data_IF_198696084599
#
_entry.id   IF_198696084599
#
_cell.length_a   1.000
_cell.length_b   1.000
_cell.length_c   1.000
_cell.angle_alpha   90.00
_cell.angle_beta   90.00
_cell.angle_gamma   90.00
#
_symmetry.space_group_name_H-M   'P 1'
#
loop_
_entity.id
_entity.type
_entity.pdbx_description
1 polymer ?
#
# COMPACT_ATOMS: atom_id res chain seq x y z
N UNK A 1 10.35 -32.37 -18.53
CA UNK A 1 9.44 -30.96 -19.42
C UNK A 1 8.06 -30.73 -18.72
N UNK A 2 7.32 -31.33 -18.06
CA UNK A 2 6.07 -31.12 -17.97
C UNK A 2 5.45 -29.92 -16.92
N UNK A 3 6.78 -29.97 -15.65
CA UNK A 3 6.15 -29.29 -14.42
C UNK A 3 5.83 -28.38 -14.69
N UNK A 4 6.49 -27.81 -15.62
CA UNK A 4 6.65 -26.12 -15.98
C UNK A 4 5.41 -25.55 -16.18
N UNK A 5 5.09 -26.43 -17.36
CA UNK A 5 3.67 -25.75 -17.86
C UNK A 5 2.61 -25.85 -17.28
N UNK A 6 2.23 -26.92 -15.68
CA UNK A 6 1.35 -27.20 -15.14
C UNK A 6 1.58 -26.14 -14.00
N UNK A 7 2.94 -25.13 -13.68
CA UNK A 7 3.01 -24.16 -13.02
C UNK A 7 2.43 -22.88 -13.83
N UNK A 8 2.52 -22.90 -15.01
CA UNK A 8 2.38 -21.57 -15.94
C UNK A 8 0.65 -21.82 -15.95
N UNK A 9 -0.05 -22.92 -16.36
CA UNK A 9 -1.46 -22.84 -16.23
C UNK A 9 -1.77 -22.37 -15.01
N UNK A 10 -1.16 -22.80 -13.17
CA UNK A 10 -1.58 -22.00 -12.69
C UNK A 10 -1.63 -20.99 -12.28
N UNK A 11 -0.47 -20.12 -12.90
CA UNK A 11 -0.02 -18.94 -12.63
C UNK A 11 -1.67 -18.20 -13.76
N UNK A 12 -1.85 -18.39 -14.84
CA UNK A 12 -2.57 -18.26 -15.89
C UNK A 12 -4.08 -17.94 -15.03
N UNK A 13 -4.39 -19.29 -14.20
CA UNK A 13 -5.58 -19.49 -13.71
C UNK A 13 -5.59 -18.21 -12.66
N UNK A 14 -5.20 -17.49 -12.46
CA UNK A 14 -4.38 -16.57 -11.03
C UNK A 14 -5.46 -15.18 -11.34
N UNK A 15 -6.43 -15.21 -12.68
CA UNK A 15 -7.06 -14.27 -13.09
C UNK A 15 -8.33 -14.66 -12.07
N UNK A 16 -8.52 -15.79 -11.88
CA UNK A 16 -10.10 -15.95 -10.95
C UNK A 16 -9.89 -15.28 -9.48
N UNK A 17 -8.76 -15.11 -9.19
CA UNK A 17 -8.75 -14.71 -7.41
C UNK A 17 -9.10 -13.16 -7.93
N UNK A 18 -10.61 -12.95 -8.11
CA UNK A 18 -11.01 -11.49 -7.79
C UNK A 18 -10.95 -11.01 -6.78
N UNK A 19 -11.26 -11.91 -5.50
CA UNK A 19 -11.46 -11.50 -4.15
C UNK A 19 -10.25 -11.85 -3.38
N UNK A 20 -9.85 -11.47 -2.16
CA UNK A 20 -8.63 -11.78 -1.31
C UNK A 20 -9.22 -13.04 -0.29
N UNK A 21 -10.32 -13.26 -0.30
CA UNK A 21 -10.77 -13.89 0.32
C UNK A 21 -10.47 -16.01 -0.36
N UNK A 22 -10.28 -15.50 -1.42
CA UNK A 22 -9.79 -17.06 -2.09
C UNK A 22 -8.39 -16.99 -2.18
N UNK A 23 -7.35 -16.14 -1.81
CA UNK A 23 -5.96 -16.66 -1.68
C UNK A 23 -5.63 -17.59 -0.77
N UNK A 24 -4.78 -17.98 -0.91
CA UNK A 24 -4.16 -19.31 -0.06
C UNK A 24 -3.69 -18.32 1.67
N UNK A 25 -3.93 -19.21 2.76
CA UNK A 25 -3.57 -18.35 4.07
C UNK A 25 -2.16 -18.08 3.66
N UNK A 26 -1.49 -18.62 3.31
CA UNK A 26 0.26 -18.25 3.55
C UNK A 26 0.45 -17.46 2.78
N UNK A 27 -0.53 -17.32 1.44
CA UNK A 27 0.46 -15.94 0.91
C UNK A 27 -0.57 -14.75 0.88
N UNK A 28 -1.79 -15.37 2.05
CA UNK A 28 -2.38 -13.77 3.20
C UNK A 28 -1.32 -13.23 3.64
N UNK A 29 -1.10 -14.89 4.57
CA UNK A 29 -0.04 -14.27 5.64
C UNK A 29 0.86 -13.09 5.22
N UNK A 30 2.11 -13.85 4.49
CA UNK A 30 2.98 -13.15 3.58
C UNK A 30 2.70 -11.45 2.86
N UNK A 31 1.30 -11.47 2.37
CA UNK A 31 1.08 -10.37 2.15
C UNK A 31 0.87 -9.20 3.25
N UNK A 32 0.62 -9.77 4.01
CA UNK A 32 -0.31 -8.88 4.89
C UNK A 32 1.16 -8.29 5.74
N UNK A 33 1.96 -9.24 6.26
CA UNK A 33 3.23 -8.75 7.00
C UNK A 33 3.83 -7.66 6.32
N UNK A 34 4.48 -8.13 4.62
CA UNK A 34 4.68 -7.10 3.55
C UNK A 34 3.97 -5.85 3.16
N UNK A 35 3.27 -6.21 3.33
CA UNK A 35 1.99 -4.85 3.23
C UNK A 35 2.48 -3.96 4.49
N UNK A 36 2.03 -4.56 5.77
CA UNK A 36 1.98 -4.04 7.07
C UNK A 36 3.46 -2.97 7.37
N UNK A 37 5.10 -3.55 6.44
CA UNK A 37 5.80 -3.37 6.69
C UNK A 37 6.06 -1.87 5.71
N UNK A 38 5.12 -2.09 4.40
CA UNK A 38 5.68 -0.97 3.50
C UNK A 38 5.12 0.11 4.22
N UNK A 39 3.53 -0.09 4.96
CA UNK A 39 2.58 0.92 5.51
C UNK A 39 3.74 1.57 6.75
N UNK A 40 3.87 0.99 7.57
CA UNK A 40 4.76 1.39 8.74
C UNK A 40 6.31 2.26 7.87
N UNK A 41 7.14 1.43 6.90
CA UNK A 41 7.67 2.73 6.54
C UNK A 41 7.45 4.16 5.35
N UNK A 42 5.97 3.86 4.68
CA UNK A 42 6.10 4.85 4.53
C UNK A 42 5.56 5.84 5.44
N UNK A 43 4.91 5.36 6.46
CA UNK A 43 4.10 6.25 7.56
C UNK A 43 5.49 6.77 8.50
N UNK A 44 5.99 6.14 8.34
CA UNK A 44 7.49 6.71 9.31
C UNK A 44 8.20 7.93 8.29
N UNK A 45 8.36 7.57 6.91
CA UNK A 45 8.61 9.06 6.02
C UNK A 45 7.73 10.21 6.27
N UNK A 46 6.24 9.69 6.02
CA UNK A 46 5.48 10.80 6.11
C UNK A 46 5.59 11.36 7.76
N UNK A 47 6.07 10.86 8.52
CA UNK A 47 5.95 11.20 10.12
C UNK A 47 7.31 12.58 10.11
N UNK A 48 7.89 12.02 9.42
CA UNK A 48 9.14 12.80 9.56
C UNK A 48 9.60 14.08 8.85
N UNK A 49 9.11 13.56 7.28
CA UNK A 49 8.77 14.96 6.33
C UNK A 49 7.66 15.57 6.60
N UNK A 50 6.30 15.29 6.88
CA UNK A 50 5.21 15.98 7.07
C UNK A 50 4.85 17.23 7.94
N UNK A 51 5.39 17.28 9.01
CA UNK A 51 5.65 18.22 9.79
C UNK A 51 6.41 19.32 8.70
N UNK A 52 7.15 18.87 8.42
CA UNK A 52 8.26 20.06 7.84
C UNK A 52 7.39 20.81 6.81
N UNK A 53 7.35 19.80 5.48
CA UNK A 53 6.53 19.94 4.62
C UNK A 53 4.95 21.40 4.97
N UNK A 54 4.14 20.55 6.23
CA UNK A 54 3.02 21.09 6.77
C UNK A 54 3.03 22.65 7.05
N UNK A 55 4.15 22.92 7.88
CA UNK A 55 4.96 23.97 7.94
C UNK A 55 5.30 25.16 6.71
N UNK A 56 5.77 24.37 6.08
CA UNK A 56 6.65 25.56 5.01
C UNK A 56 4.96 25.38 4.02
N UNK A 57 3.51 24.80 3.66
CA UNK A 57 2.54 24.95 3.06
C UNK A 57 1.89 26.17 3.98
N UNK A 58 1.97 26.03 5.03
CA UNK A 58 0.85 27.31 5.98
C UNK A 58 1.98 28.40 6.13
N UNK A 59 3.12 28.69 5.67
CA UNK A 59 3.43 30.06 5.32
C UNK A 59 3.59 30.43 4.22
N UNK A 60 3.11 29.85 3.16
CA UNK A 60 2.44 30.30 1.79
C UNK A 60 1.64 30.86 1.77
N UNK A 61 1.12 32.10 1.31
CA UNK A 61 -0.05 32.93 1.64
C UNK A 61 -0.73 33.02 0.08
N UNK A 62 -0.34 32.54 -1.17
CA UNK A 62 -0.47 32.66 -2.42
C UNK A 62 0.02 30.97 -3.04
N UNK A 63 -1.50 30.58 -3.92
CA UNK A 63 -0.94 29.40 -4.83
C UNK A 63 0.39 29.86 -5.75
N UNK A 64 0.54 30.80 -6.18
CA UNK A 64 1.14 31.77 -6.99
C UNK A 64 2.84 31.35 -6.62
N UNK A 65 2.84 31.55 -5.48
CA UNK A 65 4.17 31.71 -4.74
C UNK A 65 4.51 30.41 -4.38
N UNK A 66 3.68 29.78 -4.69
CA UNK A 66 4.26 28.25 -4.10
C UNK A 66 4.73 27.68 -5.56
N UNK A 67 4.82 27.87 -6.58
CA UNK A 67 5.21 28.06 -7.55
C UNK A 67 5.22 25.94 -8.32
N UNK A 68 5.86 25.33 -9.35
CA UNK A 68 5.72 24.69 -9.33
C UNK A 68 6.66 23.52 -8.95
N UNK A 69 7.55 23.88 -8.03
CA UNK A 69 7.85 23.26 -6.86
C UNK A 69 7.40 23.01 -6.35
N UNK A 70 6.88 23.54 -5.49
CA UNK A 70 5.88 22.96 -4.16
C UNK A 70 4.65 22.03 -4.92
N UNK A 71 4.63 22.47 -5.85
CA UNK A 71 3.10 21.51 -6.50
C UNK A 71 3.99 20.26 -6.70
N UNK A 72 4.55 20.10 -7.40
CA UNK A 72 5.81 18.75 -7.15
C UNK A 72 6.12 17.89 -6.03
N UNK A 73 6.02 18.85 -4.69
CA UNK A 73 6.08 18.18 -3.41
C UNK A 73 4.79 17.98 -3.22
N UNK A 74 3.61 18.69 -3.06
CA UNK A 74 2.14 18.28 -2.81
C UNK A 74 2.11 17.35 -3.60
N UNK A 75 2.33 16.91 -4.66
CA UNK A 75 1.97 15.49 -5.38
C UNK A 75 2.63 14.50 -4.98
N UNK A 76 3.91 14.57 -4.48
CA UNK A 76 4.75 13.47 -4.07
C UNK A 76 4.21 12.86 -2.61
N UNK A 77 4.14 14.22 -1.60
CA UNK A 77 3.46 14.19 -0.70
C UNK A 77 2.32 13.20 -0.60
N UNK A 78 1.27 13.77 -1.87
CA UNK A 78 0.19 12.65 -1.81
C UNK A 78 0.02 11.54 -2.06
N UNK A 79 0.98 10.89 -3.00
CA UNK A 79 1.71 9.79 -3.14
C UNK A 79 1.79 9.02 -2.45
N UNK A 80 2.77 9.49 -1.34
CA UNK A 80 3.26 8.99 -0.16
C UNK A 80 2.35 8.38 0.58
N UNK A 81 1.45 9.40 0.80
CA UNK A 81 -0.52 9.39 2.06
C UNK A 81 -0.51 8.03 1.25
N UNK A 82 -1.13 8.38 -0.24
CA UNK A 82 -1.83 7.18 -0.70
C UNK A 82 -1.55 5.82 -0.52
N UNK A 83 -0.36 5.48 -0.56
CA UNK A 83 0.38 4.78 -0.71
C UNK A 83 0.64 3.80 0.67
N UNK A 84 0.65 4.95 2.03
CA UNK A 84 0.46 4.31 2.95
C UNK A 84 -0.72 3.53 3.47
N UNK A 85 -1.41 4.54 3.25
CA UNK A 85 -2.80 4.12 2.91
C UNK A 85 -3.47 3.18 2.41
N UNK A 86 -3.23 2.75 1.29
CA UNK A 86 -3.52 1.46 0.25
C UNK A 86 -3.12 0.42 0.55
N UNK A 87 -1.33 0.01 1.24
CA UNK A 87 -0.91 -1.01 1.54
C UNK A 87 -1.93 -1.14 3.24
N UNK A 88 -2.10 0.10 4.10
CA UNK A 88 -2.51 -0.05 5.04
C UNK A 88 -4.11 -0.85 5.28
N UNK A 89 -4.39 -0.36 4.22
CA UNK A 89 -6.13 -1.35 4.07
C UNK A 89 -5.94 -2.50 3.80
N UNK A 90 -5.10 -2.68 2.82
CA UNK A 90 -4.31 -3.91 2.13
C UNK A 90 -4.05 -5.21 3.07
N UNK A 91 -3.57 -4.64 4.49
CA UNK A 91 -2.78 -5.44 5.59
C UNK A 91 -4.57 -5.59 6.38
N UNK A 92 -5.21 -4.70 6.70
CA UNK A 92 -6.39 -4.59 7.68
C UNK A 92 -7.00 -5.88 6.86
N UNK A 93 -7.50 -5.67 5.39
CA UNK A 93 -8.42 -6.80 4.87
C UNK A 93 -7.72 -8.16 4.67
N UNK A 94 -6.58 -7.94 4.20
CA UNK A 94 -6.44 -9.58 4.94
C UNK A 94 -6.01 -10.72 6.56
N UNK A 95 -5.65 -9.38 7.21
CA UNK A 95 -6.16 -9.64 8.59
C UNK A 95 -7.32 -9.85 8.89
N UNK A 96 -8.72 -9.34 8.31
CA UNK A 96 -9.85 -10.18 8.29
C UNK A 96 -10.25 -10.90 7.73
N UNK A 97 -9.79 -11.37 6.62
CA UNK A 97 -9.71 -12.75 5.88
C UNK A 97 -8.99 -13.45 6.72
N UNK A 98 -7.81 -13.30 7.34
CA UNK A 98 -7.06 -14.30 8.43
C UNK A 98 -8.08 -14.55 9.47
N UNK A 99 -8.67 -14.04 10.23
CA UNK A 99 -9.61 -13.95 11.45
C UNK A 99 -10.60 -14.59 11.34
N UNK A 100 -10.92 -14.72 10.26
CA UNK A 100 -12.05 -15.03 9.57
C UNK A 100 -11.97 -16.99 9.17
N UNK A 101 -10.81 -16.88 9.16
CA UNK A 101 -10.25 -18.31 8.64
C UNK A 101 -10.23 -19.19 9.86
N UNK A 102 -9.36 -18.56 10.91
CA UNK A 102 -8.66 -18.82 12.18
C UNK A 102 -10.12 -19.18 13.12
N UNK A 103 -10.58 -18.33 13.71
CA UNK A 103 -11.67 -18.36 14.76
C UNK A 103 -12.71 -19.06 14.44
N UNK A 104 -12.97 -19.30 12.83
CA UNK A 104 -14.18 -19.67 12.48
C UNK A 104 -13.71 -21.09 11.78
#
# INVERSE_FOLDING_TARGET
>A
MSRFRQMWASFKNQRRYSSLSQWSTVVLFVVMVASSAEAAWYSYVLSDVGPAYMEAFNRVHSWADFGVTGVACTVVMLMLFISAWFFGSLARGCMKVLDDRIFR
#
